data_IF_808936920680
#
_entry.id   IF_808936920680
#
_cell.length_a   1.000
_cell.length_b   1.000
_cell.length_c   1.000
_cell.angle_alpha   90.00
_cell.angle_beta   90.00
_cell.angle_gamma   90.00
#
_symmetry.space_group_name_H-M   'P 1'
#
loop_
_entity.id
_entity.type
_entity.pdbx_description
1 polymer ?
#
# COMPACT_ATOMS: atom_id res chain seq x y z
N UNK A 1 -28.97 -25.72 6.84
CA UNK A 1 -27.97 -24.92 6.73
C UNK A 1 -27.92 -24.18 5.61
N UNK A 2 -27.55 -22.81 5.90
CA UNK A 2 -28.02 -21.80 5.30
C UNK A 2 -26.38 -21.65 5.15
N UNK A 3 -25.68 -21.13 3.86
CA UNK A 3 -24.38 -21.10 2.95
C UNK A 3 -24.55 -19.52 3.12
N UNK A 4 -24.37 -18.32 4.43
CA UNK A 4 -23.83 -17.19 3.91
C UNK A 4 -22.64 -17.11 2.87
N UNK A 5 -22.93 -16.91 1.71
CA UNK A 5 -21.78 -16.29 0.87
C UNK A 5 -21.93 -15.05 0.79
N UNK A 6 -21.18 -14.86 1.59
CA UNK A 6 -20.69 -13.20 1.74
C UNK A 6 -18.97 -13.41 1.10
N UNK A 7 -19.04 -12.55 -0.07
CA UNK A 7 -17.50 -12.29 -0.45
C UNK A 7 -17.02 -11.39 0.66
N UNK A 8 -16.67 -11.74 1.64
CA UNK A 8 -16.33 -10.91 2.67
C UNK A 8 -14.01 -10.84 2.47
N UNK A 9 -13.84 -10.88 1.50
CA UNK A 9 -12.21 -10.64 1.25
C UNK A 9 -12.05 -9.39 0.80
N UNK A 10 -11.29 -9.20 2.37
CA UNK A 10 -10.92 -7.69 2.64
C UNK A 10 -9.04 -7.81 0.93
N UNK A 11 -9.60 -7.06 0.55
CA UNK A 11 -7.83 -7.09 -0.39
C UNK A 11 -7.57 -5.57 -1.01
N UNK A 12 -6.21 -5.52 -1.34
CA UNK A 12 -5.53 -4.14 -1.69
C UNK A 12 -6.38 -4.18 -2.70
N UNK A 13 -6.96 -2.68 -2.59
CA UNK A 13 -7.26 -1.78 -3.65
C UNK A 13 -6.25 -1.28 -4.66
N UNK A 14 -5.87 -0.18 -3.85
CA UNK A 14 -4.66 0.49 -4.63
C UNK A 14 -3.57 1.15 -3.61
N UNK A 15 -2.37 1.43 -4.51
CA UNK A 15 -1.41 2.09 -3.21
C UNK A 15 -1.19 3.56 -3.95
N UNK A 16 -0.63 4.68 -3.50
CA UNK A 16 -0.52 5.90 -3.60
C UNK A 16 1.08 5.78 -3.08
N UNK A 17 1.91 6.29 -3.96
CA UNK A 17 3.32 6.27 -3.22
C UNK A 17 3.98 7.74 -3.78
N UNK A 18 4.02 8.60 -2.93
CA UNK A 18 4.94 10.38 -3.01
C UNK A 18 6.21 9.93 -2.31
N UNK A 19 6.64 9.84 -3.39
CA UNK A 19 8.56 10.33 -3.13
C UNK A 19 9.18 11.34 -2.42
N UNK A 20 8.39 12.23 -2.56
CA UNK A 20 8.99 13.50 -1.92
C UNK A 20 8.55 14.01 -0.89
N UNK A 21 7.59 13.03 -0.42
CA UNK A 21 7.40 13.46 1.50
C UNK A 21 7.70 12.06 1.93
N UNK A 22 7.97 11.03 1.13
CA UNK A 22 8.49 9.37 1.59
C UNK A 22 6.99 9.11 2.43
N UNK A 23 5.62 9.08 1.65
CA UNK A 23 4.56 8.65 2.37
C UNK A 23 4.04 7.60 1.21
N UNK A 24 3.35 6.53 2.14
CA UNK A 24 2.49 5.91 0.72
C UNK A 24 1.16 5.63 2.04
N UNK A 25 0.22 5.65 0.44
CA UNK A 25 -1.29 5.56 0.66
C UNK A 25 -1.91 4.49 0.35
N UNK A 26 -2.57 3.11 1.48
CA UNK A 26 -2.23 2.09 0.98
C UNK A 26 -4.18 2.02 1.00
N UNK A 27 -5.28 1.05 0.47
CA UNK A 27 -6.36 1.33 -0.13
C UNK A 27 -6.89 0.24 -0.13
N UNK A 28 -8.29 0.03 0.64
CA UNK A 28 -8.30 -1.51 0.61
C UNK A 28 -9.85 -1.74 0.04
N UNK A 29 -10.92 -2.21 -0.97
CA UNK A 29 -11.76 -2.63 -1.47
C UNK A 29 -13.01 -2.11 -1.14
N UNK A 30 -12.72 -1.67 0.55
CA UNK A 30 -13.86 -1.35 1.27
C UNK A 30 -13.89 0.04 1.67
N UNK A 31 -13.11 0.85 0.68
CA UNK A 31 -12.59 2.05 0.98
C UNK A 31 -11.78 2.53 2.09
N UNK A 32 -11.49 1.55 3.54
CA UNK A 32 -10.60 2.10 4.10
C UNK A 32 -9.16 2.03 3.99
N UNK A 33 -8.61 3.22 3.99
CA UNK A 33 -7.22 3.83 3.50
C UNK A 33 -6.21 3.97 5.36
N UNK A 34 -4.87 3.57 5.04
CA UNK A 34 -3.77 4.06 5.94
C UNK A 34 -2.55 4.12 5.05
N UNK A 35 -2.25 5.62 6.20
CA UNK A 35 -0.85 6.25 5.75
C UNK A 35 0.45 6.07 6.34
N UNK A 36 1.12 5.55 5.83
CA UNK A 36 2.52 5.74 6.23
C UNK A 36 3.32 6.88 5.90
N UNK A 37 4.02 6.68 6.79
CA UNK A 37 5.20 7.89 6.31
C UNK A 37 6.25 7.79 7.02
N UNK A 38 7.37 7.83 6.45
CA UNK A 38 8.80 7.74 7.00
C UNK A 38 9.67 8.89 7.07
N UNK A 39 10.15 8.75 8.19
CA UNK A 39 11.21 10.13 8.25
C UNK A 39 12.59 10.13 7.48
N UNK A 40 12.53 11.60 7.37
CA UNK A 40 13.86 11.65 6.81
C UNK A 40 14.99 11.75 6.90
N UNK A 41 15.21 10.82 8.10
CA UNK A 41 16.74 10.14 8.94
C UNK A 41 17.71 9.09 7.52
N UNK A 42 18.66 8.68 7.85
CA UNK A 42 19.16 7.90 6.77
C UNK A 42 18.12 6.55 6.91
N UNK A 43 17.74 6.15 8.23
CA UNK A 43 16.99 4.47 8.55
C UNK A 43 15.86 4.27 7.94
N UNK A 44 14.88 5.89 8.06
CA UNK A 44 13.89 6.27 7.36
C UNK A 44 14.27 6.09 5.55
N UNK A 45 15.29 6.37 5.05
CA UNK A 45 15.87 6.59 3.66
C UNK A 45 15.14 4.99 3.42
N UNK A 46 16.15 4.31 4.18
CA UNK A 46 16.34 2.47 3.87
C UNK A 46 15.03 1.95 4.28
N UNK A 47 14.34 2.29 4.92
CA UNK A 47 13.14 1.91 5.25
C UNK A 47 11.95 1.82 4.19
N UNK A 48 11.75 3.29 3.95
CA UNK A 48 11.14 3.24 2.60
C UNK A 48 11.42 2.56 1.55
N UNK A 49 12.90 2.96 0.65
CA UNK A 49 13.51 2.13 -0.21
C UNK A 49 13.14 0.70 0.10
N UNK A 50 13.48 0.22 1.14
CA UNK A 50 12.52 -1.71 0.84
C UNK A 50 11.90 -1.33 0.53
N UNK A 51 11.21 -1.04 1.44
CA UNK A 51 8.96 -0.95 1.21
C UNK A 51 8.64 -0.85 -0.36
N UNK A 52 9.42 -0.02 -0.92
CA UNK A 52 8.69 0.44 -2.64
C UNK A 52 9.52 -1.19 -3.21
N UNK A 53 10.76 -1.39 -3.09
CA UNK A 53 11.02 -2.77 -3.45
C UNK A 53 9.96 -3.69 -3.25
N UNK A 54 9.48 -4.14 -2.34
CA UNK A 54 8.46 -5.29 -2.01
C UNK A 54 7.25 -5.07 -2.69
N UNK A 55 6.61 -3.63 -2.99
CA UNK A 55 5.31 -3.42 -3.65
C UNK A 55 6.16 -3.59 -4.76
N UNK A 56 6.85 -3.34 -5.26
CA UNK A 56 7.15 -3.44 -6.92
C UNK A 56 7.46 -5.27 -7.61
N UNK A 57 7.92 -6.21 -6.00
CA UNK A 57 7.72 -7.29 -6.22
C UNK A 57 6.25 -8.42 -6.31
N UNK A 58 5.58 -7.72 -5.01
CA UNK A 58 4.49 -8.43 -4.48
C UNK A 58 2.98 -7.52 -5.27
N UNK A 59 3.14 -6.83 -5.93
CA UNK A 59 1.82 -5.37 -6.08
C UNK A 59 1.90 -5.54 -7.67
N UNK A 60 0.57 -5.37 -8.46
CA UNK A 60 0.60 -5.64 -9.71
C UNK A 60 0.75 -4.02 -10.04
N UNK A 61 1.16 -3.75 -10.87
CA UNK A 61 1.99 -2.40 -11.75
C UNK A 61 0.71 -1.76 -11.58
N UNK A 62 -0.48 -1.95 -12.27
CA UNK A 62 -1.88 -1.34 -12.16
C UNK A 62 -2.58 -0.89 -11.22
N UNK A 63 -1.88 -1.55 -9.82
CA UNK A 63 -2.24 -0.97 -8.13
C UNK A 63 -1.41 -0.02 -7.91
N UNK A 64 -0.22 0.41 -8.39
CA UNK A 64 0.50 1.42 -7.41
C UNK A 64 0.53 2.44 -8.96
N UNK A 65 0.32 3.85 -7.91
CA UNK A 65 0.42 4.71 -8.32
C UNK A 65 1.75 6.05 -7.97
N UNK A 66 2.89 6.06 -8.68
CA UNK A 66 4.01 7.09 -8.50
C UNK A 66 3.26 8.64 -8.28
N UNK A 67 3.54 9.61 -7.39
CA UNK A 67 3.22 10.97 -6.94
C UNK A 67 4.35 12.13 -6.94
#
# INVERSE_FOLDING_TARGET
MAKITGDNETYLEHIWVNVAKREVKIMDNEGYDEIVTWEFSPDGVDGFTETLKHFREMVPEEQITYL
#
